data_IF_804330118089
#
_entry.id   IF_804330118089
#
_cell.length_a   1.000
_cell.length_b   1.000
_cell.length_c   1.000
_cell.angle_alpha   90.00
_cell.angle_beta   90.00
_cell.angle_gamma   90.00
#
_symmetry.space_group_name_H-M   'P 1'
#
loop_
_entity.id
_entity.type
_entity.pdbx_description
1 polymer ?
#
# COMPACT_ATOMS: atom_id res chain seq x y z
N UNK A 1 22.27 19.81 -16.74
CA UNK A 1 21.78 18.24 -16.91
C UNK A 1 20.92 18.48 -17.42
N UNK A 2 21.00 17.13 -18.62
CA UNK A 2 20.25 16.85 -19.95
C UNK A 2 18.56 16.61 -19.37
N UNK A 3 17.78 17.47 -20.27
CA UNK A 3 16.12 17.21 -20.17
C UNK A 3 15.79 16.15 -20.17
N UNK A 4 15.83 15.02 -20.84
CA UNK A 4 15.40 13.91 -20.45
C UNK A 4 16.19 12.95 -19.27
N UNK A 5 16.80 13.51 -18.30
CA UNK A 5 17.18 12.89 -17.15
C UNK A 5 16.45 13.47 -16.20
N UNK A 6 15.77 15.10 -16.45
CA UNK A 6 14.80 15.43 -15.67
C UNK A 6 13.73 14.74 -15.14
N UNK A 7 13.28 14.61 -16.64
CA UNK A 7 11.84 14.10 -17.26
C UNK A 7 12.17 12.47 -16.69
N UNK A 8 13.16 11.48 -16.96
CA UNK A 8 13.11 10.26 -16.17
C UNK A 8 12.71 10.57 -14.83
N UNK A 9 13.49 11.07 -13.75
CA UNK A 9 13.69 11.25 -12.63
C UNK A 9 12.15 11.51 -12.14
N UNK A 10 11.75 12.56 -12.73
CA UNK A 10 10.02 12.83 -12.43
C UNK A 10 9.17 11.57 -12.48
N UNK A 11 9.28 10.92 -13.76
CA UNK A 11 7.94 10.09 -14.19
C UNK A 11 8.60 8.95 -13.08
N UNK A 12 10.11 8.24 -12.68
CA UNK A 12 10.22 7.31 -11.83
C UNK A 12 9.43 7.55 -10.52
N UNK A 13 9.66 8.81 -9.98
CA UNK A 13 9.36 9.77 -8.46
C UNK A 13 7.62 8.93 -8.94
N UNK A 14 6.96 9.84 -9.94
CA UNK A 14 5.72 10.08 -9.62
C UNK A 14 4.89 8.27 -9.69
N UNK A 15 5.63 7.41 -10.66
CA UNK A 15 5.18 6.02 -10.45
C UNK A 15 5.33 5.18 -9.44
N UNK A 16 6.53 5.24 -8.96
CA UNK A 16 7.02 4.46 -7.68
C UNK A 16 5.96 5.35 -6.45
N UNK A 17 5.30 7.16 -6.17
CA UNK A 17 4.57 7.01 -5.60
C UNK A 17 3.50 6.06 -5.62
N UNK A 18 2.91 6.05 -7.04
CA UNK A 18 1.16 5.36 -7.13
C UNK A 18 1.76 3.69 -6.93
N UNK A 19 2.89 3.19 -7.15
CA UNK A 19 3.14 1.87 -6.88
C UNK A 19 2.84 1.68 -5.35
N UNK A 20 3.39 2.89 -4.54
CA UNK A 20 3.42 2.47 -3.27
C UNK A 20 2.29 2.68 -2.40
N UNK A 21 1.81 3.90 -3.44
CA UNK A 21 0.24 4.15 -2.49
C UNK A 21 -0.88 3.11 -2.79
N UNK A 22 -0.82 2.40 -4.16
CA UNK A 22 -1.78 1.10 -4.63
C UNK A 22 -1.14 0.16 -3.71
N UNK A 23 -0.09 -0.57 -2.97
CA UNK A 23 0.57 -1.73 -2.19
C UNK A 23 -0.17 -1.01 -0.98
N UNK A 24 -0.32 0.20 -0.26
CA UNK A 24 -0.78 0.72 1.04
C UNK A 24 -2.29 0.84 1.16
N UNK A 25 -2.96 1.12 -0.13
CA UNK A 25 -4.72 1.07 -0.09
C UNK A 25 -5.21 -0.16 -0.30
N UNK A 26 -4.62 -1.26 -0.90
CA UNK A 26 -4.15 -2.81 -0.74
C UNK A 26 -4.46 -3.25 0.28
N UNK A 27 -3.52 -2.27 1.18
CA UNK A 27 -3.01 -2.99 2.79
C UNK A 27 -4.46 -3.08 3.33
N UNK A 28 -5.17 -1.81 2.93
CA UNK A 28 -6.31 -2.02 4.20
C UNK A 28 -7.53 -1.99 3.27
N UNK A 29 -7.92 -2.94 2.22
CA UNK A 29 -8.93 -3.26 1.67
C UNK A 29 -9.83 -1.91 1.11
N UNK A 30 -8.62 -1.20 0.54
CA UNK A 30 -9.40 -0.28 -0.14
C UNK A 30 -9.15 -0.60 -1.64
N UNK A 31 -10.28 -0.80 -2.12
CA UNK A 31 -9.92 -1.39 -3.36
C UNK A 31 -9.98 -0.06 -4.50
N UNK A 32 -10.70 0.86 -4.20
CA UNK A 32 -11.20 2.17 -5.45
C UNK A 32 -10.14 2.87 -5.80
N UNK A 33 -8.69 2.30 -5.46
CA UNK A 33 -7.42 2.56 -6.25
C UNK A 33 -7.32 1.95 -7.77
N UNK A 34 -8.14 0.52 -7.84
CA UNK A 34 -8.24 -0.20 -8.82
C UNK A 34 -9.28 0.30 -9.97
N UNK A 35 -10.30 0.64 -9.71
CA UNK A 35 -10.96 1.64 -10.31
C UNK A 35 -10.39 2.83 -10.48
N UNK A 36 -9.59 3.43 -9.87
CA UNK A 36 -8.66 4.75 -10.26
C UNK A 36 -8.30 4.54 -11.00
N UNK A 37 -7.07 3.48 -11.22
CA UNK A 37 -5.92 2.45 -12.03
C UNK A 37 -6.94 2.62 -13.35
N UNK A 38 -7.84 1.81 -13.59
CA UNK A 38 -8.23 1.68 -14.93
C UNK A 38 -8.83 2.74 -15.80
N UNK A 39 -8.76 4.07 -14.80
CA UNK A 39 -9.53 4.98 -15.78
C UNK A 39 -7.87 5.71 -16.19
N UNK A 40 -6.63 5.69 -15.27
CA UNK A 40 -5.42 6.34 -15.10
C UNK A 40 -4.39 5.55 -15.89
N UNK A 41 -4.20 4.41 -16.15
CA UNK A 41 -3.09 3.38 -16.98
C UNK A 41 -3.77 3.47 -18.67
N UNK A 42 -5.14 3.35 -19.40
CA UNK A 42 -5.20 3.27 -20.41
C UNK A 42 -4.18 4.82 -21.45
N UNK A 43 -4.76 6.35 -20.34
CA UNK A 43 -4.07 7.54 -21.13
C UNK A 43 -2.21 6.96 -21.19
N UNK A 44 -1.97 6.60 -19.82
CA UNK A 44 -0.27 6.48 -19.59
C UNK A 44 0.24 5.56 -20.76
N UNK A 45 -0.20 3.70 -20.99
CA UNK A 45 0.09 3.23 -21.44
C UNK A 45 -0.31 3.54 -23.24
N UNK A 46 -0.78 4.37 -23.55
CA UNK A 46 -1.30 4.86 -24.98
C UNK A 46 -0.01 5.24 -25.36
N UNK A 47 0.31 6.32 -24.38
CA UNK A 47 1.80 7.42 -24.43
C UNK A 47 2.87 6.37 -24.45
N UNK A 48 2.89 5.84 -23.60
CA UNK A 48 4.12 4.42 -24.11
C UNK A 48 4.22 3.34 -25.44
N UNK A 49 3.21 2.95 -25.50
CA UNK A 49 3.10 2.11 -26.25
C UNK A 49 2.52 2.44 -28.10
N UNK A 50 1.61 3.57 -28.32
CA UNK A 50 0.96 3.78 -28.99
C UNK A 50 -0.27 3.37 -29.01
N UNK A 51 -0.83 2.82 -28.30
CA UNK A 51 -1.94 2.25 -28.33
C UNK A 51 -3.20 2.75 -28.05
N UNK A 52 -4.67 2.09 -28.24
CA UNK A 52 -5.84 2.80 -28.03
C UNK A 52 -6.24 2.34 -27.36
N UNK A 53 -6.11 1.85 -25.90
CA UNK A 53 -6.64 1.46 -24.93
C UNK A 53 -7.80 2.32 -24.58
N UNK A 54 -8.75 1.59 -23.79
CA UNK A 54 -10.25 2.47 -23.04
C UNK A 54 -10.08 1.52 -21.91
N UNK A 55 -10.77 1.92 -20.86
CA UNK A 55 -11.28 0.89 -19.58
C UNK A 55 -12.34 0.41 -20.66
N UNK A 56 -12.70 -0.95 -20.49
CA UNK A 56 -13.76 -1.92 -20.92
C UNK A 56 -15.26 -1.83 -19.78
N UNK A 57 -14.79 -1.06 -18.70
CA UNK A 57 -16.05 -1.21 -17.97
C UNK A 57 -16.95 0.05 -18.40
N UNK A 58 -16.12 1.23 -19.21
CA UNK A 58 -17.15 2.42 -19.99
C UNK A 58 -17.69 1.43 -21.54
N UNK A 59 -17.43 0.52 -21.71
CA UNK A 59 -17.75 -0.15 -23.35
C UNK A 59 -18.67 -1.74 -22.57
N UNK A 60 -19.07 -1.70 -21.68
CA UNK A 60 -19.18 -3.09 -21.02
C UNK A 60 -19.48 -3.47 -19.74
N UNK A 61 -20.40 -2.90 -18.92
CA UNK A 61 -20.40 -3.02 -17.49
C UNK A 61 -20.16 -4.84 -17.22
N UNK A 62 -19.06 -4.63 -15.96
CA UNK A 62 -18.79 -5.98 -15.75
C UNK A 62 -18.07 -6.70 -16.65
N UNK A 63 -17.16 -6.32 -18.01
CA UNK A 63 -16.22 -7.10 -18.64
C UNK A 63 -15.42 -8.29 -17.87
N UNK A 64 -15.60 -9.68 -17.80
CA UNK A 64 -14.99 -10.21 -17.16
C UNK A 64 -13.70 -10.64 -17.27
N UNK A 65 -12.94 -10.38 -16.43
CA UNK A 65 -10.93 -10.64 -16.18
C UNK A 65 -10.62 -9.67 -16.97
N UNK A 66 -10.89 -8.58 -17.91
CA UNK A 66 -10.06 -7.64 -18.60
C UNK A 66 -10.34 -6.50 -18.36
N UNK A 67 -10.00 -5.30 -17.94
CA UNK A 67 -10.32 -3.68 -17.46
C UNK A 67 -9.99 -2.89 -18.30
N UNK A 68 -8.72 -2.97 -19.37
CA UNK A 68 -8.80 -2.53 -20.46
C UNK A 68 -8.52 -2.81 -21.91
N UNK A 69 -9.04 -2.13 -22.63
CA UNK A 69 -9.45 -3.20 -23.80
C UNK A 69 -8.78 -2.41 -25.31
N UNK A 70 -8.08 -2.32 -26.72
CA UNK A 70 -7.93 -2.18 -27.49
C UNK A 70 -8.01 -2.97 -28.89
N UNK A 71 -9.78 -2.19 -29.16
CA UNK A 71 -10.43 -3.46 -30.03
C UNK A 71 -9.15 -3.08 -31.81
N UNK A 72 -8.57 -2.06 -31.70
CA UNK A 72 -7.66 -2.20 -33.56
C UNK A 72 -6.33 -2.99 -33.09
N UNK A 73 -5.49 -2.70 -32.11
CA UNK A 73 -4.42 -3.44 -31.57
C UNK A 73 -4.76 -4.73 -31.51
N UNK A 74 -6.04 -5.20 -31.62
CA UNK A 74 -6.37 -6.47 -30.58
C UNK A 74 -5.88 -6.99 -29.39
N UNK A 75 -5.36 -5.95 -28.52
CA UNK A 75 -4.80 -6.22 -27.32
C UNK A 75 -5.76 -5.71 -25.88
N UNK A 76 -6.10 -7.08 -24.99
CA UNK A 76 -6.27 -6.46 -23.62
C UNK A 76 -5.41 -6.61 -22.49
N UNK A 77 -5.73 -5.66 -21.39
CA UNK A 77 -5.08 -5.75 -20.19
C UNK A 77 -5.94 -6.16 -18.69
N UNK A 78 -5.20 -6.40 -18.32
CA UNK A 78 -5.54 -6.41 -17.02
C UNK A 78 -4.86 -5.78 -16.24
N UNK A 79 -5.45 -4.80 -15.16
CA UNK A 79 -4.86 -4.11 -14.36
C UNK A 79 -5.30 -4.76 -13.05
N UNK A 80 -3.68 -5.36 -11.90
CA UNK A 80 -4.19 -5.80 -10.77
C UNK A 80 -3.10 -5.21 -9.97
N UNK A 81 -3.19 -5.11 -8.16
CA UNK A 81 -2.27 -5.17 -7.14
C UNK A 81 -1.54 -6.51 -6.85
N UNK A 82 -2.46 -7.49 -7.07
CA UNK A 82 -2.15 -8.79 -6.82
C UNK A 82 -1.10 -9.22 -8.14
N UNK A 83 0.03 -9.53 -7.48
CA UNK A 83 1.39 -10.22 -8.58
C UNK A 83 1.50 -11.68 -8.12
N UNK A 84 -0.17 -12.69 -7.65
CA UNK A 84 0.50 -13.88 -7.50
C UNK A 84 0.61 -14.58 -8.81
N UNK A 85 1.24 -16.21 -9.12
CA UNK A 85 1.04 -16.66 -10.02
C UNK A 85 -0.59 -17.03 -10.36
N UNK A 86 -1.67 -17.48 -8.93
CA UNK A 86 -3.02 -17.95 -8.70
C UNK A 86 -3.94 -16.51 -9.84
N UNK A 87 -3.37 -15.35 -9.59
CA UNK A 87 -4.42 -14.46 -10.25
C UNK A 87 -4.08 -14.39 -11.94
N UNK A 88 -2.82 -14.63 -12.01
CA UNK A 88 -2.00 -14.75 -13.48
C UNK A 88 -2.79 -15.76 -14.61
N UNK A 89 -3.06 -17.11 -13.96
CA UNK A 89 -3.44 -18.22 -14.24
C UNK A 89 -5.24 -17.70 -13.73
N UNK A 90 -6.03 -17.72 -13.24
CA UNK A 90 -7.19 -17.28 -13.02
C UNK A 90 -7.36 -16.29 -14.23
N UNK A 91 -7.00 -14.93 -14.02
CA UNK A 91 -6.87 -14.08 -15.39
C UNK A 91 -7.45 -14.73 -16.57
N UNK A 92 -5.99 -15.71 -17.34
CA UNK A 92 -5.78 -16.54 -18.42
C UNK A 92 -7.13 -17.56 -18.45
N UNK A 93 -7.38 -18.33 -18.01
CA UNK A 93 -8.79 -18.76 -17.48
C UNK A 93 -10.24 -18.66 -17.53
N UNK A 94 -10.44 -17.05 -17.01
CA UNK A 94 -11.32 -16.53 -17.53
C UNK A 94 -11.75 -15.61 -18.62
N UNK A 95 -10.06 -15.21 -19.30
CA UNK A 95 -10.12 -14.58 -20.75
C UNK A 95 -10.07 -16.32 -21.60
N UNK A 96 -10.22 -17.25 -21.58
CA UNK A 96 -10.34 -18.48 -21.72
C UNK A 96 -11.84 -18.70 -22.09
N UNK A 97 -12.33 -19.01 -20.90
CA UNK A 97 -13.54 -18.97 -20.68
C UNK A 97 -15.01 -18.38 -20.87
N UNK A 98 -14.32 -16.84 -21.18
CA UNK A 98 -15.38 -15.80 -21.97
C UNK A 98 -14.81 -15.81 -23.07
N UNK A 99 -13.93 -16.45 -24.23
CA UNK A 99 -13.58 -16.59 -25.40
C UNK A 99 -13.07 -15.02 -25.76
N UNK A 100 -12.43 -14.43 -25.16
CA UNK A 100 -11.80 -13.18 -25.34
C UNK A 100 -11.18 -13.19 -25.83
N UNK A 101 -10.47 -14.45 -26.77
CA UNK A 101 -8.90 -14.51 -27.50
C UNK A 101 -9.41 -14.38 -28.83
N UNK A 102 -11.04 -14.64 -29.32
CA UNK A 102 -11.48 -13.98 -30.60
C UNK A 102 -11.57 -12.71 -31.12
N UNK A 103 -11.32 -11.46 -29.71
CA UNK A 103 -11.66 -10.14 -29.95
C UNK A 103 -9.84 -9.58 -30.05
N UNK A 104 -9.24 -10.28 -28.77
CA UNK A 104 -8.10 -9.90 -28.81
C UNK A 104 -7.22 -10.91 -28.53
N UNK A 105 -5.81 -10.91 -29.26
CA UNK A 105 -4.73 -11.56 -29.58
C UNK A 105 -3.50 -11.75 -28.23
N UNK A 106 -3.56 -10.77 -27.75
CA UNK A 106 -2.53 -10.62 -26.97
C UNK A 106 -3.00 -10.41 -25.51
N UNK A 107 -3.01 -10.83 -24.75
CA UNK A 107 -3.27 -10.17 -22.82
C UNK A 107 -1.85 -9.97 -22.35
N UNK A 108 -2.30 -8.99 -21.80
CA UNK A 108 -1.13 -8.34 -20.90
C UNK A 108 -1.35 -7.93 -19.20
N UNK A 109 -0.44 -8.68 -18.41
CA UNK A 109 -1.11 -7.99 -16.78
C UNK A 109 0.14 -7.44 -16.72
N UNK A 110 -0.88 -6.07 -16.19
CA UNK A 110 -0.18 -5.18 -15.32
C UNK A 110 -0.82 -4.79 -14.13
N UNK A 111 1.32 -5.46 -13.26
CA UNK A 111 0.94 -5.40 -12.13
C UNK A 111 1.45 -3.92 -11.35
N UNK A 112 0.28 -3.56 -10.58
CA UNK A 112 0.46 -2.09 -10.07
C UNK A 112 1.61 -2.18 -8.44
N UNK A 113 1.79 -3.06 -8.18
CA UNK A 113 3.12 -3.30 -7.12
C UNK A 113 4.12 -3.99 -8.11
N UNK A 114 4.68 -4.77 -7.02
CA UNK A 114 6.21 -5.24 -7.51
C UNK A 114 5.89 -6.40 -8.25
N UNK A 115 5.85 -6.83 -9.44
CA UNK A 115 5.87 -8.56 -9.86
C UNK A 115 7.03 -9.18 -9.31
N UNK A 116 6.46 -10.64 -9.35
CA UNK A 116 7.31 -11.57 -8.77
C UNK A 116 8.30 -12.31 -9.74
N UNK A 117 9.31 -13.00 -9.16
CA UNK A 117 10.01 -13.80 -10.50
C UNK A 117 8.97 -15.16 -10.52
N UNK A 118 8.38 -15.75 -11.96
CA UNK A 118 8.01 -16.42 -11.70
C UNK A 118 8.45 -17.55 -12.70
N UNK A 119 8.49 -18.92 -11.68
CA UNK A 119 9.10 -19.69 -12.63
C UNK A 119 8.75 -20.46 -13.48
N UNK A 120 7.33 -21.16 -12.64
CA UNK A 120 6.62 -21.55 -14.50
C UNK A 120 6.00 -20.87 -15.38
N UNK A 121 5.85 -21.16 -16.49
CA UNK A 121 4.80 -20.73 -17.46
C UNK A 121 3.28 -20.68 -17.38
N UNK A 122 2.76 -20.02 -18.14
CA UNK A 122 1.23 -19.80 -17.99
C UNK A 122 0.41 -20.58 -19.07
N UNK A 123 -0.40 -21.32 -19.20
CA UNK A 123 -0.96 -22.01 -19.83
C UNK A 123 -2.15 -21.29 -21.01
N UNK A 124 -1.92 -20.84 -21.81
CA UNK A 124 -3.02 -20.08 -22.82
C UNK A 124 -3.55 -20.78 -23.64
N UNK A 125 -3.68 -22.68 -23.32
CA UNK A 125 -3.82 -23.88 -24.38
C UNK A 125 -3.92 -23.60 -25.87
N UNK A 126 -2.64 -22.80 -26.23
CA UNK A 126 -2.34 -21.80 -27.75
C UNK A 126 -3.90 -20.64 -28.28
N UNK A 127 -4.07 -20.28 -27.86
CA UNK A 127 -5.52 -19.49 -28.01
C UNK A 127 -5.23 -17.92 -28.29
N UNK A 128 -4.35 -17.86 -27.50
CA UNK A 128 -3.61 -15.99 -27.48
C UNK A 128 -2.15 -16.35 -27.00
N UNK A 129 -1.78 -15.29 -27.70
CA UNK A 129 -0.21 -15.12 -27.57
C UNK A 129 -0.14 -14.34 -25.86
N UNK A 130 0.97 -15.05 -24.79
CA UNK A 130 1.13 -14.31 -22.93
C UNK A 130 2.09 -15.26 -23.51
N UNK A 131 3.59 -14.25 -22.72
CA UNK A 131 5.08 -14.62 -22.30
C UNK A 131 4.79 -13.74 -21.41
N UNK A 132 5.42 -14.68 -20.20
CA UNK A 132 5.79 -14.23 -18.73
C UNK A 132 6.61 -12.57 -18.83
N UNK A 133 7.57 -12.89 -19.89
CA UNK A 133 8.86 -11.67 -19.65
C UNK A 133 8.35 -10.77 -20.62
N UNK A 134 7.52 -10.55 -21.80
CA UNK A 134 7.05 -9.98 -22.54
C UNK A 134 5.61 -8.95 -21.96
N UNK A 135 4.68 -9.87 -21.48
CA UNK A 135 3.13 -9.58 -21.32
C UNK A 135 2.56 -9.28 -19.81
N UNK A 136 3.26 -9.69 -18.33
CA UNK A 136 3.72 -9.44 -17.53
C UNK A 136 4.26 -8.17 -16.92
N UNK A 137 3.63 -6.98 -16.97
CA UNK A 137 3.98 -5.72 -16.64
C UNK A 137 4.18 -5.45 -15.38
N UNK A 138 5.01 -4.19 -14.92
CA UNK A 138 5.23 -3.23 -13.91
C UNK A 138 5.70 -2.43 -13.76
N UNK A 139 5.66 -1.01 -12.91
CA UNK A 139 6.46 -0.22 -12.74
C UNK A 139 7.70 -0.28 -13.58
N UNK A 140 8.49 -0.91 -13.20
CA UNK A 140 9.68 -0.95 -13.27
C UNK A 140 9.67 -1.16 -14.88
N UNK A 141 9.39 -1.84 -15.26
CA UNK A 141 9.18 -2.55 -16.70
C UNK A 141 8.53 -1.09 -17.67
N UNK A 142 8.05 -0.39 -17.17
CA UNK A 142 7.26 0.48 -18.14
C UNK A 142 8.74 1.75 -18.01
N UNK A 143 9.27 2.13 -16.46
CA UNK A 143 10.41 3.05 -16.61
C UNK A 143 11.39 2.55 -17.89
N UNK A 144 11.87 1.25 -17.23
CA UNK A 144 12.65 0.90 -18.55
C UNK A 144 12.50 1.18 -20.00
N UNK A 145 11.15 0.53 -20.65
CA UNK A 145 10.48 1.49 -22.10
C UNK A 145 10.31 2.28 -22.27
N UNK A 146 10.06 3.44 -20.98
CA UNK A 146 10.15 4.93 -21.18
C UNK A 146 11.56 5.60 -21.69
N UNK A 147 12.45 4.77 -21.32
CA UNK A 147 14.16 5.37 -21.02
C UNK A 147 14.49 5.04 -22.29
N UNK A 148 14.03 4.04 -23.35
CA UNK A 148 13.89 4.07 -24.66
C UNK A 148 13.24 4.87 -25.33
N UNK A 149 12.63 6.09 -25.11
CA UNK A 149 11.83 6.69 -26.09
C UNK A 149 12.25 7.73 -26.31
N UNK A 150 12.14 9.00 -27.17
CA UNK A 150 12.13 9.90 -27.69
C UNK A 150 12.28 10.91 -26.65
N UNK A 151 12.68 12.18 -26.41
CA UNK A 151 12.83 13.24 -25.07
C UNK A 151 11.12 13.71 -25.54
N UNK A 152 11.06 14.00 -26.42
CA UNK A 152 9.56 14.69 -26.93
C UNK A 152 8.84 13.62 -26.28
N UNK A 153 8.85 12.44 -26.16
CA UNK A 153 7.89 11.45 -25.98
C UNK A 153 7.57 11.36 -24.20
N UNK A 154 9.02 11.36 -23.83
CA UNK A 154 9.45 11.32 -22.46
C UNK A 154 9.10 12.63 -21.59
N UNK A 155 9.14 13.48 -21.93
CA UNK A 155 8.47 14.53 -22.01
C UNK A 155 6.84 14.68 -22.01
N UNK A 156 6.09 14.01 -22.75
CA UNK A 156 4.80 13.98 -22.92
C UNK A 156 4.48 13.40 -21.39
N UNK A 157 4.50 12.36 -21.40
CA UNK A 157 4.78 11.21 -20.35
C UNK A 157 4.82 11.89 -18.99
N UNK A 158 6.09 12.63 -18.74
CA UNK A 158 6.52 13.81 -17.68
C UNK A 158 5.11 14.55 -17.51
N UNK A 159 4.76 15.40 -18.23
CA UNK A 159 3.35 16.06 -18.46
C UNK A 159 2.47 15.47 -17.78
N UNK A 160 1.97 14.43 -18.54
CA UNK A 160 0.46 13.69 -18.86
C UNK A 160 0.61 12.96 -16.78
N UNK A 161 1.59 12.85 -16.38
CA UNK A 161 1.83 11.71 -14.89
C UNK A 161 1.38 13.24 -14.37
N UNK A 162 2.52 14.43 -14.43
CA UNK A 162 2.02 15.58 -13.44
C UNK A 162 1.14 16.09 -13.46
N UNK A 163 -0.33 16.20 -14.67
CA UNK A 163 -1.43 16.82 -14.74
C UNK A 163 -2.36 15.58 -13.66
N UNK A 164 -2.27 14.56 -14.34
CA UNK A 164 -2.72 13.33 -13.16
C UNK A 164 -2.55 12.90 -11.77
N UNK A 165 -1.60 13.05 -11.54
CA UNK A 165 -1.06 13.06 -10.01
C UNK A 165 -1.18 13.67 -9.62
N UNK A 166 -0.34 15.01 -10.42
CA UNK A 166 -0.38 16.50 -9.08
C UNK A 166 -1.56 16.93 -8.67
N UNK A 167 -2.45 17.06 -9.84
CA UNK A 167 -4.28 17.36 -9.55
C UNK A 167 -4.76 16.53 -8.23
N UNK A 168 -4.87 15.39 -8.19
CA UNK A 168 -5.54 14.36 -7.57
C UNK A 168 -4.21 14.60 -5.95
N UNK A 169 -3.07 14.80 -6.01
CA UNK A 169 -2.42 15.10 -4.95
C UNK A 169 -2.23 16.29 -4.09
N UNK A 170 -2.43 17.19 -4.54
CA UNK A 170 -2.56 18.59 -4.45
C UNK A 170 -4.10 19.00 -4.07
N UNK A 171 -5.37 18.54 -4.82
CA UNK A 171 -6.00 18.95 -4.52
C UNK A 171 -7.06 19.02 -3.76
N UNK A 172 -6.67 17.01 -2.93
CA UNK A 172 -7.13 16.65 -1.46
C UNK A 172 -6.53 17.12 -0.55
N UNK A 173 -5.69 18.03 -0.39
CA UNK A 173 -5.46 18.81 0.96
C UNK A 173 -5.78 20.07 1.36
N UNK A 174 -7.47 20.27 1.03
CA UNK A 174 -8.17 21.41 1.51
C UNK A 174 -9.12 20.62 2.49
N UNK A 175 -8.68 20.35 3.69
CA UNK A 175 -9.62 20.18 5.24
C UNK A 175 -9.69 19.36 5.43
N UNK A 176 -8.75 17.98 5.29
CA UNK A 176 -9.27 16.64 6.14
C UNK A 176 -8.28 15.77 5.50
N UNK A 177 -7.58 14.50 6.68
CA UNK A 177 -6.41 13.73 6.02
C UNK A 177 -7.11 12.67 5.99
N UNK A 178 -7.54 11.53 5.16
CA UNK A 178 -8.05 10.39 5.27
C UNK A 178 -7.12 9.98 6.43
N UNK A 179 -7.58 8.56 6.22
CA UNK A 179 -7.19 7.22 7.29
C UNK A 179 -5.99 7.25 6.41
N UNK A 180 -5.75 6.94 5.62
CA UNK A 180 -3.89 6.64 4.73
C UNK A 180 -3.15 7.42 5.00
N UNK A 181 -3.25 8.56 4.94
CA UNK A 181 -2.53 10.07 4.78
C UNK A 181 -2.19 10.38 6.44
N UNK A 182 -3.05 9.86 7.18
CA UNK A 182 -3.26 9.95 8.92
C UNK A 182 -1.80 8.92 9.09
N UNK A 183 -2.18 7.60 8.44
CA UNK A 183 -0.78 6.54 9.13
C UNK A 183 0.08 6.81 8.48
N UNK A 184 0.18 7.31 7.33
CA UNK A 184 2.03 7.68 6.47
C UNK A 184 2.29 9.17 7.17
N UNK A 185 1.85 9.81 7.72
CA UNK A 185 2.68 10.90 8.43
C UNK A 185 2.67 10.65 10.15
N UNK A 186 2.04 9.96 10.29
CA UNK A 186 1.93 9.59 12.05
C UNK A 186 3.20 8.71 11.65
N UNK A 187 4.07 7.71 10.89
CA UNK A 187 4.50 7.37 10.85
C UNK A 187 5.87 7.99 10.35
N UNK A 188 5.91 9.06 8.95
CA UNK A 188 7.24 9.70 8.69
C UNK A 188 7.36 10.19 10.23
N UNK A 189 6.63 11.18 11.06
CA UNK A 189 6.59 11.51 12.50
C UNK A 189 7.36 11.23 13.11
N UNK A 190 7.04 9.85 13.73
CA UNK A 190 7.57 8.91 14.79
C UNK A 190 9.42 8.70 14.16
N UNK A 191 9.29 8.52 12.76
CA UNK A 191 10.36 8.04 11.98
C UNK A 191 12.03 9.67 12.34
N UNK A 192 11.22 11.03 12.16
CA UNK A 192 11.91 12.05 11.86
C UNK A 192 12.48 12.29 13.46
N UNK A 193 11.37 12.24 14.49
CA UNK A 193 11.50 12.24 16.23
C UNK A 193 12.56 11.67 17.02
N UNK A 194 13.01 10.63 16.78
CA UNK A 194 14.22 9.54 17.07
C UNK A 194 15.00 10.30 18.73
N UNK A 195 14.84 10.11 19.70
CA UNK A 195 15.85 10.01 20.78
C UNK A 195 16.19 8.76 20.77
N UNK A 196 18.05 8.62 21.16
CA UNK A 196 18.43 7.65 20.96
C UNK A 196 18.75 6.59 22.76
N UNK A 197 17.79 5.93 22.81
CA UNK A 197 17.79 5.42 23.98
C UNK A 197 17.76 3.90 24.40
N UNK A 198 17.92 2.46 25.35
CA UNK A 198 18.73 2.13 25.67
C UNK A 198 17.36 0.21 25.27
N UNK A 199 18.08 -0.34 24.61
CA UNK A 199 17.44 -1.79 24.40
C UNK A 199 16.82 -1.88 25.47
N UNK A 200 15.45 -2.46 25.23
CA UNK A 200 15.09 -3.48 26.06
C UNK A 200 14.82 -4.63 25.74
N UNK A 201 14.76 -5.69 26.67
CA UNK A 201 14.85 -7.30 26.39
C UNK A 201 13.16 -7.21 26.42
N UNK A 202 12.47 -7.42 25.38
CA UNK A 202 11.03 -7.14 25.32
C UNK A 202 10.45 -9.07 24.53
N UNK A 203 9.50 -9.61 25.02
CA UNK A 203 9.16 -10.28 24.13
C UNK A 203 7.68 -10.30 24.03
N UNK A 204 7.37 -11.51 22.45
CA UNK A 204 5.61 -10.87 21.76
C UNK A 204 5.15 -11.68 22.67
N UNK A 205 4.47 -11.72 22.89
CA UNK A 205 3.39 -12.37 23.53
C UNK A 205 2.20 -11.87 23.59
N UNK A 206 1.35 -11.48 22.40
CA UNK A 206 -0.23 -10.76 22.97
C UNK A 206 -1.41 -11.89 23.72
N UNK A 207 -1.29 -12.61 24.25
CA UNK A 207 -1.96 -13.76 24.38
C UNK A 207 -1.52 -13.50 25.94
N UNK A 208 -0.51 -13.37 26.57
CA UNK A 208 0.04 -13.22 27.92
C UNK A 208 -0.19 -11.44 28.05
N UNK A 209 0.02 -10.56 27.40
CA UNK A 209 -0.37 -9.40 27.50
C UNK A 209 -2.04 -9.11 27.76
N UNK A 210 -2.81 -9.76 26.90
CA UNK A 210 -4.16 -8.78 26.79
C UNK A 210 -4.75 -10.22 28.04
N UNK A 211 -4.95 -10.95 28.12
CA UNK A 211 -5.19 -12.09 29.63
C UNK A 211 -4.71 -12.49 30.35
N UNK A 212 -3.86 -12.03 30.40
CA UNK A 212 -2.57 -12.24 31.98
C UNK A 212 -2.55 -10.48 32.53
N UNK A 213 -1.73 -10.35 31.79
CA UNK A 213 -0.91 -8.30 32.36
C UNK A 213 -1.93 -7.52 32.12
N UNK A 214 -3.01 -7.22 31.52
CA UNK A 214 -4.26 -5.98 31.18
C UNK A 214 -5.29 -6.73 31.71
N UNK A 215 -5.77 -8.06 32.38
CA UNK A 215 -6.62 -9.10 32.69
C UNK A 215 -7.87 -7.99 33.07
N UNK A 216 -7.80 -7.24 33.81
CA UNK A 216 -9.13 -6.11 34.53
C UNK A 216 -9.22 -5.24 33.46
N UNK A 217 -8.51 -5.58 32.17
CA UNK A 217 -9.16 -4.65 30.84
C UNK A 217 -9.72 -5.27 29.93
N UNK A 218 -9.69 -6.85 29.63
CA UNK A 218 -9.71 -7.46 28.77
C UNK A 218 -10.82 -7.43 27.50
N UNK A 219 -12.16 -7.40 28.45
CA UNK A 219 -13.30 -7.18 27.42
C UNK A 219 -13.68 -5.91 26.51
N UNK A 220 -12.87 -4.85 27.48
CA UNK A 220 -12.38 -3.17 26.91
C UNK A 220 -11.41 -3.39 25.43
N UNK A 221 -10.66 -4.26 26.02
CA UNK A 221 -9.67 -4.20 24.74
C UNK A 221 -9.78 -4.81 24.12
N UNK A 222 -10.45 -5.83 24.35
CA UNK A 222 -11.14 -7.12 22.97
C UNK A 222 -11.83 -6.08 21.74
N UNK A 223 -12.94 -5.55 22.58
CA UNK A 223 -13.38 -4.25 21.62
C UNK A 223 -13.11 -3.72 21.64
N UNK A 224 -11.93 -2.98 21.58
CA UNK A 224 -11.27 -1.96 20.82
C UNK A 224 -10.66 -2.77 19.50
N UNK A 225 -10.13 -4.13 19.66
CA UNK A 225 -9.17 -4.92 18.49
C UNK A 225 -10.73 -5.76 17.58
N UNK A 226 -11.39 -5.97 18.30
CA UNK A 226 -12.52 -7.02 17.49
C UNK A 226 -12.89 -5.45 16.57
N UNK A 227 -13.38 -4.21 17.02
CA UNK A 227 -14.13 -3.36 16.04
C UNK A 227 -13.73 -2.88 14.92
N UNK A 228 -11.92 -3.15 14.62
CA UNK A 228 -11.10 -3.43 14.18
C UNK A 228 -10.27 -3.85 13.25
N UNK A 229 -11.18 -4.99 13.63
CA UNK A 229 -9.61 -6.15 13.18
C UNK A 229 -10.57 -7.00 11.88
N UNK A 230 -11.33 -6.27 11.43
CA UNK A 230 -11.23 -6.87 9.58
C UNK A 230 -10.98 -5.78 8.86
N UNK A 231 -9.79 -6.44 7.79
CA UNK A 231 -9.24 -6.09 6.80
C UNK A 231 -7.69 -5.38 6.94
N UNK A 232 -7.62 -4.40 7.98
CA UNK A 232 -6.80 -3.41 7.69
C UNK A 232 -5.31 -3.59 7.87
N UNK A 233 -5.15 -5.18 8.58
CA UNK A 233 -3.72 -5.10 9.35
C UNK A 233 -2.40 -5.28 8.87
N UNK A 234 -2.60 -6.29 7.58
CA UNK A 234 -1.57 -7.19 7.09
C UNK A 234 -0.50 -6.30 5.88
N UNK A 235 -0.75 -5.17 5.36
CA UNK A 235 -0.04 -4.74 4.42
C UNK A 235 0.24 -3.50 4.40
N UNK A 236 0.09 -2.51 5.61
CA UNK A 236 0.90 -1.94 6.49
C UNK A 236 2.83 -2.17 6.72
N UNK A 237 2.68 -3.17 7.41
CA UNK A 237 3.97 -4.28 7.76
C UNK A 237 4.84 -4.31 6.42
N UNK A 238 4.47 -4.77 5.10
CA UNK A 238 4.81 -5.16 3.74
C UNK A 238 5.05 -4.17 2.90
N UNK A 239 4.07 -3.24 2.64
CA UNK A 239 4.04 -1.93 2.00
C UNK A 239 4.55 -0.69 2.06
N UNK A 240 4.89 -0.11 3.15
CA UNK A 240 6.40 0.48 3.92
C UNK A 240 7.40 -0.34 3.32
N UNK A 241 8.48 0.41 2.52
CA UNK A 241 9.77 -0.11 2.56
C UNK A 241 10.69 0.07 3.70
N UNK A 242 9.90 -0.01 4.94
CA UNK A 242 10.59 0.23 6.18
C UNK A 242 11.51 -0.65 6.26
N UNK A 243 12.77 -0.60 5.84
CA UNK A 243 13.86 -1.20 6.02
C UNK A 243 13.91 -1.95 7.69
N UNK A 244 15.14 -3.06 7.73
CA UNK A 244 14.70 -3.36 9.07
C UNK A 244 15.80 -2.28 9.85
N UNK A 245 15.98 -1.21 9.52
CA UNK A 245 16.36 -0.17 10.49
C UNK A 245 15.21 0.55 11.18
N UNK A 246 14.17 1.01 9.83
CA UNK A 246 13.40 1.53 10.00
C UNK A 246 12.25 1.05 10.67
N UNK A 247 12.00 -0.68 10.79
CA UNK A 247 11.12 -0.89 11.68
C UNK A 247 12.00 -1.00 13.57
N UNK A 248 13.12 -1.10 13.58
CA UNK A 248 13.84 -1.02 15.17
C UNK A 248 13.44 0.28 15.39
N UNK A 249 13.04 1.48 14.66
CA UNK A 249 13.76 2.83 15.33
C UNK A 249 12.05 3.01 15.57
N UNK A 250 10.79 2.66 14.99
CA UNK A 250 9.09 2.58 14.86
C UNK A 250 9.38 1.85 16.29
N UNK A 251 9.68 0.76 16.75
CA UNK A 251 9.75 -0.06 17.84
C UNK A 251 10.08 0.49 18.97
N UNK A 252 11.32 1.23 18.60
CA UNK A 252 11.70 1.80 20.20
C UNK A 252 11.05 3.46 20.69
N UNK A 253 10.36 3.52 19.38
CA UNK A 253 9.98 5.13 19.63
C UNK A 253 8.31 4.55 20.10
N UNK A 254 8.33 3.85 19.71
CA UNK A 254 6.56 3.10 20.52
C UNK A 254 6.70 2.58 21.99
N UNK A 255 7.47 1.66 22.09
CA UNK A 255 7.68 0.87 23.69
C UNK A 255 8.18 2.84 24.46
N UNK A 256 8.94 3.32 24.01
CA UNK A 256 9.37 4.37 24.96
C UNK A 256 8.51 5.62 25.51
N UNK A 257 7.77 6.03 24.37
CA UNK A 257 6.09 6.44 24.64
C UNK A 257 5.44 6.01 25.32
N UNK A 258 4.98 4.77 24.90
CA UNK A 258 3.91 3.84 25.23
C UNK A 258 4.27 3.51 26.94
N UNK A 259 5.63 3.22 27.50
CA UNK A 259 6.05 2.95 28.64
C UNK A 259 5.77 4.24 29.55
N UNK A 260 6.39 5.28 29.21
CA UNK A 260 5.78 6.56 30.04
C UNK A 260 5.15 6.98 29.82
N UNK A 261 3.66 7.32 28.98
CA UNK A 261 2.22 7.00 29.29
C UNK A 261 1.58 5.91 30.05
N UNK A 262 1.86 4.75 30.06
CA UNK A 262 1.35 3.91 30.59
C UNK A 262 1.76 3.73 32.37
N UNK A 263 3.00 4.42 32.35
CA UNK A 263 3.05 4.84 34.16
C UNK A 263 2.73 6.38 34.33
N UNK A 264 2.26 7.03 33.46
CA UNK A 264 1.35 8.23 33.91
C UNK A 264 -0.07 7.87 34.06
N UNK A 265 -0.56 6.86 33.57
CA UNK A 265 -1.36 6.81 33.43
C UNK A 265 -2.20 5.18 34.73
N UNK A 266 -1.22 5.07 35.29
CA UNK A 266 -1.08 4.19 36.28
C UNK A 266 -1.63 2.77 35.96
N UNK A 267 -0.52 2.44 34.68
CA UNK A 267 -0.83 0.60 34.23
C UNK A 267 -2.61 0.79 33.68
N UNK A 268 -2.90 2.16 33.09
CA UNK A 268 -4.10 1.60 32.60
C UNK A 268 -3.88 1.76 31.48
N UNK A 269 -4.08 0.42 30.35
CA UNK A 269 -3.76 0.89 29.07
C UNK A 269 -4.51 0.97 28.59
N UNK A 270 -6.02 1.43 29.02
CA UNK A 270 -6.94 2.07 28.23
C UNK A 270 -6.92 3.49 27.92
N UNK A 271 -6.77 3.85 29.18
CA UNK A 271 -6.26 5.68 29.20
C UNK A 271 -5.07 6.06 28.84
N UNK A 272 -3.92 4.86 28.94
CA UNK A 272 -3.05 5.41 28.10
C UNK A 272 -2.74 5.36 26.37
N UNK A 273 -3.69 4.45 25.82
CA UNK A 273 -3.69 4.00 25.03
C UNK A 273 -4.20 5.74 24.30
N UNK A 274 -5.43 6.24 24.83
CA UNK A 274 -6.07 7.25 24.56
C UNK A 274 -5.23 8.37 24.46
N UNK A 275 -4.36 8.17 25.55
CA UNK A 275 -3.47 9.27 25.71
C UNK A 275 -2.18 9.21 24.40
N UNK A 276 -1.89 8.00 23.87
CA UNK A 276 -0.91 8.08 22.93
C UNK A 276 -1.65 8.80 21.39
N UNK A 277 -2.99 8.30 21.12
CA UNK A 277 -3.61 8.67 20.38
C UNK A 277 -3.86 10.36 20.24
N UNK A 278 -3.95 11.07 20.99
CA UNK A 278 -4.37 12.44 21.52
C UNK A 278 -2.94 13.29 21.38
N UNK A 279 -1.81 12.52 21.63
CA UNK A 279 -0.28 12.99 21.35
C UNK A 279 0.11 13.07 20.08
N UNK A 280 -0.36 12.27 19.60
CA UNK A 280 0.14 11.78 17.97
C UNK A 280 -1.20 12.88 17.61
N UNK A 281 -2.32 13.16 17.71
CA UNK A 281 -3.46 13.98 16.57
C UNK A 281 -2.74 15.12 17.08
N UNK A 282 -2.29 15.76 18.51
CA UNK A 282 -1.65 16.91 18.28
C UNK A 282 -0.49 17.25 17.48
N UNK A 283 0.10 16.60 17.49
CA UNK A 283 1.73 16.64 17.06
C UNK A 283 1.53 16.48 15.05
N UNK A 284 0.64 15.69 14.63
CA UNK A 284 0.56 15.72 13.22
C UNK A 284 -0.51 17.04 13.16
N UNK A 285 -1.36 17.36 13.87
CA UNK A 285 -2.36 18.50 13.45
C UNK A 285 -1.97 20.18 13.32
N UNK A 286 -0.12 19.96 13.45
CA UNK A 286 0.36 21.72 13.04
C UNK A 286 0.41 21.93 11.74
N UNK A 287 -0.40 22.82 11.77
CA UNK A 287 -0.15 23.73 10.16
C UNK A 287 -1.78 23.68 9.55
N UNK A 288 -2.94 23.17 10.52
CA UNK A 288 -4.42 23.34 10.40
C UNK A 288 -5.24 21.74 9.98
N UNK A 289 -4.21 21.15 9.41
CA UNK A 289 -5.12 19.64 8.93
C UNK A 289 -5.39 18.63 10.13
N UNK A 290 -6.61 18.35 10.07
CA UNK A 290 -7.66 17.45 11.01
C UNK A 290 -6.97 16.46 10.45
N UNK A 291 -6.65 15.03 11.08
CA UNK A 291 -6.30 14.00 11.14
C UNK A 291 -7.20 12.84 11.33
N UNK A 292 -7.33 11.97 10.94
CA UNK A 292 -8.22 10.41 11.58
C UNK A 292 -8.10 9.98 12.53
N UNK A 293 -8.62 10.27 14.18
CA UNK A 293 -8.07 10.23 15.19
C UNK A 293 -8.24 8.38 15.17
N UNK A 294 -9.25 7.99 14.31
CA UNK A 294 -9.55 6.70 14.54
C UNK A 294 -8.67 5.62 13.44
N UNK A 295 -8.01 6.56 12.56
CA UNK A 295 -6.68 5.79 12.15
C UNK A 295 -5.35 5.83 12.98
N UNK A 296 -5.28 7.02 13.61
CA UNK A 296 -4.36 6.55 14.95
C UNK A 296 -4.23 5.97 16.19
N UNK A 297 -6.01 5.76 16.12
CA UNK A 297 -5.85 4.72 17.13
C UNK A 297 -6.01 3.61 16.83
N UNK A 298 -6.23 3.04 15.40
CA UNK A 298 -5.70 1.93 14.41
C UNK A 298 -4.43 1.18 14.68
N UNK A 299 -3.36 2.15 14.48
CA UNK A 299 -2.36 1.78 13.85
C UNK A 299 -1.53 1.39 15.44
N UNK A 300 -2.01 2.59 16.61
CA UNK A 300 -1.46 2.25 17.92
C UNK A 300 -2.04 0.66 18.59
N UNK A 301 -3.21 0.73 18.42
CA UNK A 301 -3.83 -0.47 18.73
C UNK A 301 -3.08 -1.75 18.12
N UNK A 302 -2.66 -1.88 16.62
CA UNK A 302 -1.90 -3.41 16.16
C UNK A 302 -0.59 -2.79 16.72
N UNK A 303 0.09 -2.31 17.10
CA UNK A 303 1.17 -2.38 17.26
C UNK A 303 1.24 -2.12 19.02
N UNK A 304 0.18 -2.45 19.88
CA UNK A 304 0.02 -3.01 21.11
C UNK A 304 -0.07 -4.62 20.93
N UNK A 305 -0.47 -5.10 19.97
CA UNK A 305 -0.70 -6.66 19.57
C UNK A 305 0.63 -6.97 19.54
N UNK A 306 1.43 -6.44 18.28
CA UNK A 306 2.61 -6.93 18.22
C UNK A 306 4.09 -6.58 19.16
N UNK A 307 3.58 -6.38 20.51
CA UNK A 307 4.58 -5.86 21.82
C UNK A 307 4.96 -4.65 21.57
N UNK A 308 5.06 -3.56 20.54
CA UNK A 308 5.75 -2.37 20.52
C UNK A 308 5.37 -1.19 21.15
N UNK A 309 4.02 -1.09 21.40
CA UNK A 309 3.11 -0.49 22.32
C UNK A 309 2.78 -1.40 23.77
N UNK A 310 3.19 -0.55 24.87
CA UNK A 310 3.13 -1.34 25.85
C UNK A 310 4.43 -3.20 25.80
N UNK A 311 4.86 -2.90 25.69
CA UNK A 311 5.86 -3.83 25.66
C UNK A 311 6.27 -4.86 27.00
N UNK A 312 6.15 -6.29 26.55
CA UNK A 312 6.09 -7.02 27.53
C UNK A 312 7.48 -7.33 28.13
N UNK A 313 7.86 -6.58 29.36
CA UNK A 313 9.35 -6.71 29.54
C UNK A 313 10.09 -8.31 30.54
N UNK A 314 11.01 -8.68 30.54
CA UNK A 314 11.51 -9.94 30.53
C UNK A 314 11.65 -9.76 32.15
N UNK A 315 12.09 -9.14 33.16
CA UNK A 315 11.31 -9.22 34.27
C UNK A 315 10.04 -9.05 34.84
N UNK A 316 9.15 -9.17 34.27
CA UNK A 316 7.89 -9.28 34.79
C UNK A 316 7.39 -10.77 34.05
N UNK A 317 7.69 -11.26 33.17
CA UNK A 317 7.22 -12.44 32.07
C UNK A 317 7.96 -13.82 32.81
N UNK A 318 8.96 -13.81 33.58
CA UNK A 318 9.86 -14.97 34.02
C UNK A 318 9.33 -15.30 35.49
N UNK A 319 8.60 -14.23 36.47
CA UNK A 319 8.08 -14.17 37.81
C UNK A 319 6.96 -15.26 37.69
N UNK A 320 5.89 -15.25 36.42
CA UNK A 320 5.03 -16.29 36.37
C UNK A 320 5.33 -17.72 35.59
N UNK A 321 6.45 -18.26 35.54
CA UNK A 321 7.06 -19.68 34.90
C UNK A 321 6.93 -20.49 36.51
#
# INVERSE_FOLDING_TARGET
MINKEVYLKTIAENLALLSREVSILNAVNLYDINIIAEDFFPGLLNLIYGYELKNANHLEKNAPAIDLIDRKNRIAVQVTSDNSSTKIRHTIAEFNKNQEYHLYDRLVVLILTQKKKYSSDFDTQGLFSFEKTRDIWDVEKLIKDIRELETVQIKKISDYLSEELCNKYYSVRETQAGEVDTIIDLIEYISQNRKVNKDRKTTVDPEYKIYKRFKNFTDKLITEYTTIYGEALNIVNETLGIDEAQDIIIMFYLQDISVQFLEEEHDNPIAALNKLVTYFEEKLSTNGKKYDRSAIKFYLVNEMIKCRVFPNEGSEYDADK
#
